data_IF_554862288175
#
_entry.id   IF_554862288175
#
_cell.length_a   1.000
_cell.length_b   1.000
_cell.length_c   1.000
_cell.angle_alpha   90.00
_cell.angle_beta   90.00
_cell.angle_gamma   90.00
#
_symmetry.space_group_name_H-M   'P 1'
#
loop_
_entity.id
_entity.type
_entity.pdbx_description
1 polymer ?
#
# COMPACT_ATOMS: atom_id res chain seq x y z
N UNK A 1 -2.26 -47.98 8.75
CA UNK A 1 -2.52 -46.60 8.98
C UNK A 1 -2.27 -47.38 10.78
N UNK A 2 -1.24 -46.52 11.11
CA UNK A 2 -1.42 -46.38 12.71
C UNK A 2 -1.87 -45.42 12.77
N UNK A 3 -2.80 -45.12 14.34
CA UNK A 3 -4.09 -44.51 14.59
C UNK A 3 -2.75 -43.22 15.71
N UNK A 4 -1.49 -43.45 15.19
CA UNK A 4 -0.73 -42.20 15.86
C UNK A 4 -0.23 -40.95 14.82
N UNK A 5 -0.89 -41.54 12.79
CA UNK A 5 -0.26 -40.77 11.78
C UNK A 5 -1.91 -40.28 11.51
N UNK A 6 -2.59 -40.23 12.35
CA UNK A 6 -4.27 -39.75 11.72
C UNK A 6 -4.53 -38.30 12.22
N UNK A 7 -3.55 -38.01 13.27
CA UNK A 7 -3.33 -36.41 13.99
C UNK A 7 -1.81 -35.61 13.61
N UNK A 8 -1.09 -36.24 12.85
CA UNK A 8 0.15 -35.42 13.20
C UNK A 8 0.29 -33.94 12.71
N UNK A 9 -0.17 -33.71 11.49
CA UNK A 9 -0.71 -32.17 11.59
C UNK A 9 -1.37 -31.29 12.85
N UNK A 10 -2.38 -31.88 13.17
CA UNK A 10 -3.37 -30.94 14.04
C UNK A 10 -2.30 -31.50 15.31
N UNK A 11 -1.81 -32.28 16.03
CA UNK A 11 -0.54 -32.29 17.22
C UNK A 11 0.59 -31.26 16.52
N UNK A 12 1.16 -31.10 15.33
CA UNK A 12 2.13 -30.26 15.66
C UNK A 12 1.43 -28.91 15.60
N UNK A 13 0.37 -28.39 14.90
CA UNK A 13 -0.13 -27.14 15.68
C UNK A 13 -0.70 -26.71 16.85
N UNK A 14 -0.96 -27.67 17.34
CA UNK A 14 -1.10 -27.76 18.55
C UNK A 14 0.04 -27.27 19.36
N UNK A 15 0.92 -27.90 19.66
CA UNK A 15 2.19 -27.83 19.63
C UNK A 15 2.53 -26.06 19.63
N UNK A 16 3.00 -26.15 18.55
CA UNK A 16 3.08 -24.60 18.07
C UNK A 16 2.32 -23.41 19.34
N UNK A 17 1.44 -23.68 19.06
CA UNK A 17 0.07 -22.71 19.68
C UNK A 17 0.63 -22.77 21.19
N UNK A 18 0.73 -24.14 22.10
CA UNK A 18 1.22 -23.84 23.36
C UNK A 18 2.80 -22.82 23.47
N UNK A 19 3.43 -22.75 22.58
CA UNK A 19 4.60 -22.25 22.90
C UNK A 19 4.29 -20.75 22.30
N UNK A 20 3.77 -20.23 21.39
CA UNK A 20 3.33 -18.70 20.99
C UNK A 20 2.45 -18.10 21.99
N UNK A 21 2.72 -16.88 22.29
CA UNK A 21 2.46 -15.87 22.83
C UNK A 21 0.86 -15.11 22.48
N UNK A 22 0.82 -15.85 21.52
CA UNK A 22 -0.91 -14.88 20.71
C UNK A 22 -1.10 -15.75 19.29
N UNK A 23 -2.40 -16.21 19.24
CA UNK A 23 -3.25 -16.30 17.70
C UNK A 23 -3.52 -15.32 16.73
N UNK A 24 -3.39 -15.35 15.93
CA UNK A 24 -3.64 -14.73 14.59
C UNK A 24 -4.19 -15.31 13.67
N UNK A 25 -6.27 -15.63 13.64
CA UNK A 25 -6.84 -16.00 12.90
C UNK A 25 -7.39 -15.43 11.81
N UNK A 26 -6.80 -15.89 10.58
CA UNK A 26 -7.01 -15.02 9.32
C UNK A 26 -8.24 -15.67 8.58
N UNK A 27 -9.08 -15.04 7.84
CA UNK A 27 -10.28 -15.57 7.50
C UNK A 27 -11.00 -15.05 6.09
N UNK A 28 -11.51 -15.95 4.97
CA UNK A 28 -11.87 -15.42 3.82
C UNK A 28 -13.20 -15.01 4.66
N UNK A 29 -13.69 -14.11 4.39
CA UNK A 29 -14.75 -13.06 5.12
C UNK A 29 -15.93 -12.98 3.63
N UNK A 30 -15.57 -13.45 2.21
CA UNK A 30 -16.27 -13.48 1.08
C UNK A 30 -17.20 -14.97 1.18
N UNK A 31 -16.88 -15.66 2.04
CA UNK A 31 -17.07 -17.45 1.77
C UNK A 31 -18.05 -17.53 3.37
N UNK A 32 -19.00 -18.52 3.12
CA UNK A 32 -19.72 -18.36 4.06
C UNK A 32 -19.51 -19.26 5.53
N UNK A 33 -19.55 -18.78 6.79
CA UNK A 33 -18.96 -19.66 8.02
C UNK A 33 -19.43 -21.13 7.75
N UNK A 34 -18.58 -22.01 8.50
CA UNK A 34 -19.08 -23.39 7.91
C UNK A 34 -18.83 -24.14 9.69
N UNK A 35 -19.15 -25.30 9.95
CA UNK A 35 -19.27 -25.70 11.29
C UNK A 35 -17.83 -26.22 11.39
N UNK A 36 -17.18 -26.36 10.59
CA UNK A 36 -15.79 -26.90 10.73
C UNK A 36 -14.81 -25.21 11.76
N UNK A 37 -14.94 -23.85 10.86
CA UNK A 37 -14.47 -23.43 11.56
C UNK A 37 -14.81 -22.85 12.84
N UNK A 38 -16.41 -23.14 13.43
CA UNK A 38 -17.01 -23.10 14.90
C UNK A 38 -15.69 -23.81 15.84
N UNK A 39 -15.86 -24.91 14.97
CA UNK A 39 -14.61 -26.13 15.66
C UNK A 39 -13.24 -25.51 15.98
N UNK A 40 -13.01 -24.72 15.19
CA UNK A 40 -11.77 -24.57 14.89
C UNK A 40 -11.35 -23.32 15.84
N UNK A 41 -12.39 -22.48 16.01
CA UNK A 41 -12.67 -21.28 17.28
C UNK A 41 -12.45 -21.79 18.64
N UNK A 42 -13.31 -22.43 18.96
CA UNK A 42 -13.71 -23.52 20.27
C UNK A 42 -12.10 -24.28 20.54
N UNK A 43 -11.06 -24.58 19.18
CA UNK A 43 -9.92 -24.86 20.29
C UNK A 43 -9.03 -24.35 20.21
N UNK A 44 -9.43 -23.18 19.57
CA UNK A 44 -8.79 -21.47 19.61
C UNK A 44 -9.08 -21.39 21.06
N UNK A 45 -9.71 -21.03 21.68
CA UNK A 45 -10.30 -21.13 22.96
C UNK A 45 -9.98 -21.73 23.87
N UNK A 46 -9.48 -22.59 23.80
CA UNK A 46 -9.26 -23.96 24.84
C UNK A 46 -7.47 -23.57 25.24
N UNK A 47 -6.87 -22.94 24.16
CA UNK A 47 -5.81 -22.16 24.25
C UNK A 47 -5.28 -21.11 25.63
N UNK A 48 -6.52 -20.62 25.85
CA UNK A 48 -6.56 -19.49 26.67
C UNK A 48 -5.24 -18.46 26.16
N UNK A 49 -4.87 -18.27 25.21
CA UNK A 49 -3.83 -16.96 24.44
C UNK A 49 -5.03 -16.26 23.71
N UNK A 50 -3.85 -14.88 23.96
CA UNK A 50 -4.31 -13.59 23.30
C UNK A 50 -4.90 -13.91 21.33
N UNK A 51 -5.90 -13.32 21.33
CA UNK A 51 -6.61 -13.88 20.11
C UNK A 51 -7.24 -12.93 19.07
N UNK A 52 -6.46 -12.33 17.92
CA UNK A 52 -6.85 -11.57 16.84
C UNK A 52 -7.43 -12.00 15.59
N UNK A 53 -8.28 -12.08 15.41
CA UNK A 53 -9.19 -12.44 13.90
C UNK A 53 -8.98 -11.23 12.93
N UNK A 54 -8.90 -11.86 12.00
CA UNK A 54 -8.45 -10.79 10.74
C UNK A 54 -9.68 -11.72 9.40
N UNK A 55 -10.38 -10.25 9.20
CA UNK A 55 -11.69 -10.46 8.03
C UNK A 55 -10.70 -10.37 7.05
N UNK A 56 -10.35 -10.86 5.65
CA UNK A 56 -9.39 -10.64 4.78
C UNK A 56 -10.42 -10.97 3.39
N UNK A 57 -10.99 -10.16 2.81
CA UNK A 57 -12.17 -10.53 2.23
C UNK A 57 -11.56 -10.60 0.59
N UNK A 58 -11.45 -11.49 0.05
CA UNK A 58 -10.57 -11.96 -1.11
C UNK A 58 -11.62 -11.44 -2.50
N UNK A 59 -13.04 -11.58 -2.59
CA UNK A 59 -14.16 -10.62 -2.99
C UNK A 59 -15.29 -9.89 -2.43
N UNK A 60 -16.18 -10.04 -3.00
CA UNK A 60 -17.51 -9.12 -2.25
C UNK A 60 -17.64 -9.97 -0.86
N UNK A 61 -17.54 -9.01 0.44
CA UNK A 61 -18.00 -9.51 1.60
C UNK A 61 -19.22 -9.84 2.20
N UNK A 62 -19.98 -10.55 1.48
CA UNK A 62 -21.47 -10.62 1.60
C UNK A 62 -21.84 -11.83 2.99
N UNK A 63 -20.68 -12.29 3.43
CA UNK A 63 -20.94 -13.15 4.87
C UNK A 63 -19.98 -12.56 6.20
N UNK A 64 -19.20 -10.96 5.95
CA UNK A 64 -18.40 -10.18 7.07
C UNK A 64 -19.60 -10.19 8.00
N UNK A 65 -20.68 -9.99 8.16
CA UNK A 65 -21.56 -9.43 9.41
C UNK A 65 -21.64 -10.52 10.13
N UNK A 66 -22.03 -12.20 9.86
CA UNK A 66 -22.19 -12.81 10.40
C UNK A 66 -20.37 -13.28 10.71
N UNK A 67 -19.67 -13.26 10.20
CA UNK A 67 -18.50 -13.72 11.02
C UNK A 67 -18.21 -12.83 11.99
N UNK A 68 -18.64 -11.72 11.39
CA UNK A 68 -17.75 -10.55 12.81
C UNK A 68 -18.71 -10.71 14.11
N UNK A 69 -19.90 -11.20 14.05
CA UNK A 69 -20.68 -11.47 15.02
C UNK A 69 -20.56 -13.23 15.33
N UNK A 70 -20.16 -13.97 15.15
CA UNK A 70 -19.28 -14.93 15.42
C UNK A 70 -17.86 -15.14 16.33
N UNK A 71 -16.74 -14.25 15.77
CA UNK A 71 -15.72 -13.68 16.18
C UNK A 71 -15.56 -12.22 17.16
N UNK A 72 -16.25 -11.93 17.19
CA UNK A 72 -16.58 -10.52 18.28
C UNK A 72 -16.66 -11.52 19.93
N UNK A 73 -17.84 -12.98 19.70
CA UNK A 73 -17.87 -13.31 20.84
C UNK A 73 -16.57 -14.49 21.63
N UNK A 74 -15.74 -14.65 20.66
CA UNK A 74 -14.78 -15.66 21.08
C UNK A 74 -13.34 -14.74 20.67
N UNK A 75 -12.90 -13.67 20.31
CA UNK A 75 -11.45 -12.96 19.96
C UNK A 75 -11.45 -11.84 20.68
N UNK A 76 -10.45 -11.65 21.06
CA UNK A 76 -10.21 -10.42 22.29
C UNK A 76 -10.45 -8.80 21.13
N UNK A 77 -10.06 -9.23 19.68
CA UNK A 77 -10.38 -8.09 18.74
C UNK A 77 -10.82 -8.83 17.16
N UNK A 78 -11.52 -8.41 16.67
CA UNK A 78 -11.88 -8.56 15.10
C UNK A 78 -11.25 -7.21 14.38
N UNK A 79 -10.50 -7.42 13.38
CA UNK A 79 -10.50 -6.51 12.17
C UNK A 79 -10.33 -6.65 10.91
N UNK A 80 -10.87 -5.65 9.63
CA UNK A 80 -10.97 -5.96 8.74
C UNK A 80 -9.55 -5.63 7.61
N UNK A 81 -9.13 -6.89 7.37
CA UNK A 81 -7.95 -6.39 6.48
C UNK A 81 -7.57 -6.69 4.86
N UNK A 82 -7.94 -6.49 3.48
CA UNK A 82 -7.85 -7.09 2.69
C UNK A 82 -6.24 -6.40 2.39
N UNK A 83 -5.46 -7.30 2.20
CA UNK A 83 -3.95 -7.91 2.02
C UNK A 83 -3.64 -7.07 0.73
N UNK A 84 -4.50 -7.18 -0.35
CA UNK A 84 -4.16 -6.74 -1.70
C UNK A 84 -4.47 -5.15 -1.85
N UNK A 85 -5.61 -4.50 -0.70
CA UNK A 85 -5.83 -3.25 -0.97
C UNK A 85 -5.40 -2.42 -0.22
N UNK A 86 -4.48 -3.08 1.31
CA UNK A 86 -4.08 -2.37 2.24
C UNK A 86 -3.20 -1.32 1.59
N UNK A 87 -3.79 -0.07 2.31
CA UNK A 87 -2.67 0.90 2.57
C UNK A 87 -1.91 1.13 3.74
N UNK A 88 -1.00 2.30 3.70
CA UNK A 88 -0.33 2.49 4.97
C UNK A 88 -0.89 2.45 6.12
N UNK A 89 -2.10 3.21 5.96
CA UNK A 89 -3.06 3.49 7.48
C UNK A 89 -4.04 1.98 8.00
N UNK A 90 -4.24 0.96 6.67
CA UNK A 90 -4.68 0.01 6.91
C UNK A 90 -3.99 -1.12 8.32
N UNK A 91 -2.24 -0.92 7.26
CA UNK A 91 -1.03 -1.59 7.95
C UNK A 91 -1.08 -1.32 9.54
N UNK A 92 -1.18 0.57 9.75
CA UNK A 92 -0.92 0.92 11.01
C UNK A 92 -2.22 0.96 12.11
N UNK A 93 -3.37 0.51 11.83
CA UNK A 93 -4.41 0.46 12.79
C UNK A 93 -4.78 -0.90 12.70
N UNK A 94 -3.66 -2.20 12.00
CA UNK A 94 -3.77 -3.65 12.23
C UNK A 94 -2.55 -3.63 13.72
N UNK A 95 -1.76 -2.96 13.31
CA UNK A 95 -0.11 -3.21 14.15
C UNK A 95 -0.89 -2.47 15.72
N UNK A 96 -1.61 -1.57 15.51
CA UNK A 96 -2.30 -1.27 16.56
C UNK A 96 -3.17 -2.12 17.18
N UNK A 97 -4.29 -2.36 16.41
CA UNK A 97 -4.95 -3.64 16.89
C UNK A 97 -4.38 -4.81 17.63
N UNK A 98 -3.45 -5.12 17.14
CA UNK A 98 -2.77 -6.41 17.63
C UNK A 98 -1.90 -5.83 19.07
N UNK A 99 -1.75 -4.45 19.38
CA UNK A 99 -1.20 -4.00 20.13
C UNK A 99 -2.27 -3.96 21.53
N UNK A 100 -3.30 -3.93 21.27
CA UNK A 100 -4.42 -4.09 22.08
C UNK A 100 -4.96 -5.23 22.60
N UNK A 101 -4.36 -6.27 21.60
CA UNK A 101 -4.85 -7.87 22.44
C UNK A 101 -3.87 -8.65 22.79
N UNK A 102 -2.35 -7.54 22.60
CA UNK A 102 -1.20 -8.55 23.24
C UNK A 102 -0.54 -7.18 23.86
N UNK A 103 -0.80 -7.80 25.02
CA UNK A 103 0.07 -7.15 26.31
C UNK A 103 1.30 -7.15 26.49
N UNK A 104 1.99 -8.47 26.25
CA UNK A 104 3.38 -8.60 25.89
C UNK A 104 4.37 -7.47 24.98
N UNK A 105 3.96 -7.68 24.04
CA UNK A 105 4.11 -6.56 22.83
C UNK A 105 3.72 -5.31 22.79
N UNK A 106 2.80 -5.04 23.43
CA UNK A 106 2.15 -3.43 23.42
C UNK A 106 2.91 -2.42 22.68
N UNK A 107 4.15 -2.23 23.51
CA UNK A 107 4.84 -1.63 23.38
C UNK A 107 6.02 -1.08 22.23
N UNK A 108 6.17 -2.33 21.70
CA UNK A 108 6.93 -2.81 20.55
C UNK A 108 6.20 -2.47 19.32
N UNK A 109 4.71 -3.42 19.51
CA UNK A 109 3.88 -2.66 18.09
C UNK A 109 3.63 -1.61 18.16
N UNK A 110 3.03 -0.39 19.24
CA UNK A 110 2.90 1.13 18.93
C UNK A 110 4.20 1.34 18.40
N UNK A 111 4.87 1.46 18.86
CA UNK A 111 6.45 2.15 18.24
C UNK A 111 6.34 1.21 16.70
N UNK A 112 6.01 0.07 16.14
CA UNK A 112 6.55 -0.27 14.75
C UNK A 112 5.31 0.49 13.96
N UNK A 113 3.55 0.54 14.93
CA UNK A 113 3.22 1.71 14.22
C UNK A 113 3.22 2.72 13.66
N UNK A 114 4.13 3.71 15.05
CA UNK A 114 3.80 5.12 14.53
C UNK A 114 5.39 5.45 13.99
N UNK A 115 6.32 4.09 13.67
CA UNK A 115 7.48 3.91 12.72
C UNK A 115 7.11 3.92 11.40
N UNK A 116 5.50 2.99 11.10
CA UNK A 116 5.37 3.03 9.80
C UNK A 116 4.51 4.23 9.36
N UNK A 117 4.08 4.87 10.34
CA UNK A 117 3.10 6.37 10.39
C UNK A 117 3.91 7.46 9.61
N UNK A 118 5.11 7.18 10.19
CA UNK A 118 6.23 8.12 10.16
C UNK A 118 7.20 8.62 8.82
N UNK A 119 7.44 6.86 8.20
CA UNK A 119 7.76 6.70 6.88
C UNK A 119 6.94 7.09 6.22
N UNK A 120 5.68 6.56 6.33
CA UNK A 120 4.48 7.02 5.28
C UNK A 120 4.48 8.75 5.03
N UNK A 121 4.58 9.19 6.53
CA UNK A 121 4.08 10.64 6.15
C UNK A 121 5.81 11.26 5.48
N UNK A 122 6.96 10.73 5.98
CA UNK A 122 8.34 11.05 5.47
C UNK A 122 7.90 11.43 3.91
N UNK A 123 7.93 10.28 3.46
CA UNK A 123 7.56 9.82 1.98
C UNK A 123 6.28 11.02 1.14
N UNK A 124 5.20 10.99 1.68
CA UNK A 124 4.02 12.30 1.31
C UNK A 124 4.82 13.37 1.04
N UNK A 125 5.20 13.71 2.35
CA UNK A 125 6.27 14.94 2.72
C UNK A 125 7.22 15.22 1.62
N UNK A 126 7.68 14.11 1.28
CA UNK A 126 9.15 14.32 0.13
C UNK A 126 8.49 14.76 -1.18
N UNK A 127 7.65 13.74 -1.59
CA UNK A 127 7.01 13.78 -2.58
C UNK A 127 6.58 15.18 -3.19
N UNK A 128 5.45 15.63 -2.08
CA UNK A 128 4.90 17.37 -2.05
C UNK A 128 5.51 18.46 -2.72
N UNK A 129 6.78 17.90 -1.68
CA UNK A 129 8.25 19.28 -2.12
C UNK A 129 8.81 18.83 -3.55
N UNK A 130 8.59 17.55 -3.75
CA UNK A 130 9.36 17.41 -5.10
C UNK A 130 8.61 17.64 -6.42
N UNK A 131 6.91 17.57 -6.32
CA UNK A 131 6.19 18.16 -7.18
C UNK A 131 6.11 19.72 -6.69
N UNK A 132 6.36 20.31 -5.81
CA UNK A 132 6.35 21.97 -5.80
C UNK A 132 7.69 22.42 -6.65
N UNK A 133 8.72 21.84 -6.14
CA UNK A 133 9.90 22.02 -6.77
C UNK A 133 9.91 22.24 -8.63
N UNK A 134 9.31 20.98 -8.79
CA UNK A 134 9.12 20.91 -10.27
C UNK A 134 8.61 21.77 -10.62
N UNK A 135 7.01 22.31 -10.46
CA UNK A 135 5.95 23.26 -10.80
C UNK A 135 6.55 24.52 -10.47
N UNK A 136 7.66 25.26 -9.79
CA UNK A 136 8.06 26.35 -9.45
C UNK A 136 9.54 26.39 -10.68
N UNK A 137 10.52 25.57 -11.12
CA UNK A 137 10.96 25.51 -11.44
C UNK A 137 10.27 25.61 -13.26
N UNK A 138 9.37 24.63 -13.27
CA UNK A 138 8.51 24.68 -14.82
C UNK A 138 7.97 26.34 -15.41
N UNK A 139 7.28 26.72 -14.05
CA UNK A 139 6.46 28.34 -14.57
C UNK A 139 7.80 29.19 -14.59
N UNK A 140 8.51 29.22 -13.72
CA UNK A 140 9.78 30.19 -14.27
C UNK A 140 11.11 29.55 -15.39
N UNK A 141 10.37 28.62 -16.14
CA UNK A 141 11.81 27.89 -17.27
C UNK A 141 11.46 28.82 -18.30
N UNK A 142 12.28 29.35 -18.87
CA UNK A 142 12.32 30.47 -19.65
C UNK A 142 13.47 30.37 -21.25
N UNK A 143 12.98 30.38 -22.43
CA UNK A 143 14.19 30.49 -23.45
C UNK A 143 14.21 31.39 -24.16
N UNK A 144 15.32 31.83 -24.25
CA UNK A 144 15.86 32.94 -25.16
C UNK A 144 16.20 32.61 -26.24
N UNK A 145 16.10 33.31 -27.44
CA UNK A 145 16.53 33.24 -28.91
C UNK A 145 17.13 34.16 -29.25
N UNK A 146 18.16 34.34 -29.52
CA UNK A 146 18.89 35.82 -30.30
C UNK A 146 18.60 35.54 -31.71
N UNK A 147 17.90 36.77 -32.90
CA UNK A 147 17.60 36.24 -34.05
C UNK A 147 18.42 37.53 -34.56
N UNK A 148 19.41 37.47 -35.53
CA UNK A 148 19.91 38.30 -36.77
C UNK A 148 19.02 39.16 -37.59
N UNK A 149 19.26 40.35 -37.39
CA UNK A 149 18.73 41.63 -38.27
C UNK A 149 18.24 40.58 -39.80
N UNK A 150 16.72 40.42 -40.19
CA UNK A 150 16.53 39.73 -41.73
C UNK A 150 16.36 38.41 -41.35
N UNK A 151 16.70 37.63 -40.27
CA UNK A 151 16.59 36.07 -40.10
C UNK A 151 14.99 35.65 -40.15
N UNK A 152 14.37 34.89 -40.65
CA UNK A 152 13.50 34.09 -40.80
C UNK A 152 13.09 33.70 -39.07
N UNK A 153 12.18 33.79 -38.22
CA UNK A 153 11.88 33.59 -37.04
C UNK A 153 11.24 32.59 -36.44
N UNK A 154 10.26 31.89 -37.60
CA UNK A 154 9.15 31.01 -37.61
C UNK A 154 10.14 29.72 -37.11
N UNK A 155 11.49 29.29 -37.43
CA UNK A 155 11.80 27.83 -37.63
C UNK A 155 12.92 28.28 -36.16
N UNK A 156 13.17 29.37 -35.92
CA UNK A 156 13.71 29.81 -34.89
C UNK A 156 12.86 29.49 -33.53
N UNK A 157 11.55 29.81 -33.81
CA UNK A 157 10.41 29.81 -32.88
C UNK A 157 10.31 28.54 -32.64
N UNK A 158 9.93 27.69 -33.58
CA UNK A 158 9.63 26.01 -33.15
C UNK A 158 10.82 25.41 -32.89
N UNK A 159 12.05 25.59 -33.29
CA UNK A 159 13.24 24.76 -32.56
C UNK A 159 13.61 25.34 -31.03
N UNK A 160 12.88 26.40 -30.63
CA UNK A 160 13.00 26.85 -28.61
C UNK A 160 11.78 26.35 -28.50
N UNK A 161 10.78 26.53 -29.27
CA UNK A 161 9.36 25.38 -28.19
C UNK A 161 9.75 23.83 -28.36
N UNK A 162 10.42 23.34 -29.13
CA UNK A 162 10.41 22.19 -28.95
C UNK A 162 11.72 21.73 -28.00
N UNK A 163 12.44 22.82 -27.63
CA UNK A 163 13.45 22.58 -26.56
C UNK A 163 12.91 22.91 -25.52
N UNK A 164 12.04 23.82 -25.64
CA UNK A 164 11.10 23.64 -24.20
C UNK A 164 10.64 22.58 -23.54
N UNK A 165 10.08 22.51 -24.21
CA UNK A 165 9.03 20.88 -24.28
C UNK A 165 9.73 19.84 -23.82
N UNK A 166 11.08 19.54 -24.52
CA UNK A 166 12.40 18.49 -24.15
C UNK A 166 12.66 18.81 -22.79
N UNK A 167 12.83 20.34 -22.38
CA UNK A 167 13.75 20.26 -21.11
C UNK A 167 12.62 20.33 -20.05
N UNK A 168 11.00 20.65 -20.31
CA UNK A 168 10.06 20.22 -18.76
C UNK A 168 10.22 18.60 -18.88
N UNK A 169 9.80 17.91 -20.37
CA UNK A 169 9.95 16.67 -19.55
C UNK A 169 10.84 15.94 -19.36
N UNK A 170 12.03 16.34 -19.46
CA UNK A 170 13.21 15.97 -18.89
C UNK A 170 12.95 16.25 -17.24
N UNK A 171 13.16 17.24 -16.67
CA UNK A 171 12.40 18.03 -15.25
C UNK A 171 11.16 16.45 -14.84
N UNK A 172 10.26 16.47 -15.73
CA UNK A 172 9.29 15.59 -15.38
C UNK A 172 9.82 13.84 -15.08
N UNK A 173 10.20 13.55 -15.78
CA UNK A 173 11.10 12.29 -15.64
C UNK A 173 11.90 12.42 -15.05
N UNK A 174 12.95 13.01 -13.96
CA UNK A 174 13.44 13.01 -13.05
C UNK A 174 12.83 13.02 -11.90
N UNK A 175 11.69 14.12 -12.23
CA UNK A 175 10.11 13.54 -10.63
C UNK A 175 9.89 12.30 -10.36
N UNK A 176 9.56 11.52 -11.56
CA UNK A 176 8.76 10.50 -11.50
C UNK A 176 10.35 9.57 -11.21
N UNK A 177 11.50 9.31 -11.89
CA UNK A 177 12.26 8.32 -10.92
C UNK A 177 12.42 8.72 -9.78
N UNK A 178 12.19 9.88 -8.90
CA UNK A 178 12.34 10.41 -7.64
C UNK A 178 11.45 9.88 -7.08
N UNK A 179 10.24 9.80 -7.11
CA UNK A 179 8.66 9.22 -7.20
C UNK A 179 8.90 8.20 -6.86
N UNK A 180 9.75 7.05 -7.88
CA UNK A 180 9.58 5.77 -8.10
C UNK A 180 10.26 5.22 -6.72
N UNK A 181 11.28 5.70 -6.51
CA UNK A 181 12.66 5.60 -5.97
C UNK A 181 11.95 5.59 -4.16
N UNK A 182 11.10 6.83 -3.83
CA UNK A 182 10.67 7.32 -2.51
C UNK A 182 9.97 6.12 -1.87
N UNK A 183 9.00 5.31 -3.04
CA UNK A 183 8.10 4.26 -2.94
C UNK A 183 8.41 2.96 -2.93
N UNK A 184 9.72 2.75 -3.31
CA UNK A 184 10.53 1.17 -3.35
C UNK A 184 9.90 0.94 -4.77
N UNK A 185 9.64 1.63 -5.88
CA UNK A 185 8.97 1.14 -7.11
C UNK A 185 9.87 0.63 -8.00
N UNK A 186 11.06 0.86 -7.50
CA UNK A 186 12.76 0.55 -8.64
C UNK A 186 12.34 -0.64 -9.37
N UNK A 187 11.32 -1.72 -8.69
CA UNK A 187 11.82 -3.41 -9.23
C UNK A 187 10.08 -3.50 -9.41
N UNK A 188 9.33 -2.80 -9.72
CA UNK A 188 8.01 -3.39 -10.49
C UNK A 188 8.69 -2.54 -11.54
N UNK A 189 8.69 -3.28 -12.49
CA UNK A 189 9.18 -4.10 -13.91
C UNK A 189 7.78 -2.74 -14.47
N UNK A 190 7.77 -1.81 -15.20
CA UNK A 190 6.72 -1.44 -15.64
C UNK A 190 5.91 -2.17 -16.80
N UNK A 191 4.84 -2.73 -16.43
CA UNK A 191 3.84 -3.39 -17.24
C UNK A 191 3.18 -1.79 -17.42
N UNK A 192 3.68 -1.22 -17.96
CA UNK A 192 4.47 -0.56 -18.57
C UNK A 192 4.20 0.88 -19.62
N UNK A 193 3.25 0.55 -20.36
CA UNK A 193 2.46 1.54 -21.19
C UNK A 193 1.42 2.26 -20.80
N UNK A 194 0.69 1.48 -19.79
CA UNK A 194 -0.25 2.25 -19.47
C UNK A 194 -0.31 3.34 -18.36
N UNK A 195 0.22 3.27 -17.46
CA UNK A 195 0.29 4.15 -16.25
C UNK A 195 1.28 5.54 -16.82
N UNK A 196 2.18 4.87 -17.31
CA UNK A 196 3.27 6.14 -18.45
C UNK A 196 2.50 6.80 -18.76
N UNK A 197 1.47 6.41 -19.52
CA UNK A 197 0.45 7.48 -20.70
C UNK A 197 -0.22 8.33 -20.05
N UNK A 198 -0.60 7.79 -18.70
CA UNK A 198 -1.50 8.95 -17.62
C UNK A 198 -0.50 10.00 -17.09
N UNK A 199 0.43 9.67 -17.03
CA UNK A 199 1.87 10.69 -16.56
C UNK A 199 2.61 11.30 -17.32
N UNK A 200 2.32 10.92 -18.80
CA UNK A 200 3.29 11.76 -19.48
C UNK A 200 2.72 12.83 -20.35
N UNK A 201 1.15 13.35 -20.35
CA UNK A 201 0.70 14.12 -20.72
C UNK A 201 0.76 15.18 -19.91
N UNK A 202 0.69 15.64 -18.63
CA UNK A 202 1.07 16.76 -18.31
C UNK A 202 1.84 18.23 -18.52
N UNK A 203 2.59 17.71 -19.79
CA UNK A 203 3.56 18.91 -20.10
C UNK A 203 3.57 18.39 -22.24
N UNK A 204 2.45 17.33 -22.37
CA UNK A 204 1.85 17.29 -23.48
C UNK A 204 1.29 18.38 -24.42
N UNK A 205 1.85 18.46 -25.79
CA UNK A 205 1.42 19.60 -26.39
C UNK A 205 -0.18 19.69 -26.58
N UNK A 206 -0.83 18.25 -26.23
CA UNK A 206 -2.44 18.58 -26.48
C UNK A 206 -3.05 19.37 -25.62
N UNK A 207 -2.36 18.65 -24.01
CA UNK A 207 -2.64 19.33 -22.72
C UNK A 207 -2.67 20.89 -22.88
N UNK A 208 -1.80 21.50 -23.85
CA UNK A 208 -1.55 23.22 -23.76
C UNK A 208 -2.37 23.81 -24.52
N UNK A 209 -3.57 23.56 -25.84
CA UNK A 209 -4.21 23.55 -26.46
C UNK A 209 -5.65 23.77 -25.61
N UNK A 210 -5.78 23.98 -24.26
CA UNK A 210 -6.92 24.18 -23.71
C UNK A 210 -6.93 25.24 -23.27
N UNK A 211 -5.97 25.87 -22.92
CA UNK A 211 -5.85 27.36 -22.46
C UNK A 211 -5.30 28.41 -23.35
#
# INVERSE_FOLDING_TARGET
YSASDQFEAEREVCQVLCEEPAVLYVIDSSKPLRKIHEAEMELLMLTGLPRLAILNPTADPVHESEWRAKLGQRFGAVATFNAHQARARDRVALVRTLATVVDKWRDKLSQIADEIENDWSHRVNESAHSIVKLLSKSIGHTRTVAVAPGENREPLIEAAKKKFHSDLQEKERLLHSTLQSLFLHEKVGLAEKVELTYLSDLFSSETWQVF
#
